data_IF_542220136375
#
_entry.id   IF_542220136375
#
_cell.length_a   1.000
_cell.length_b   1.000
_cell.length_c   1.000
_cell.angle_alpha   90.00
_cell.angle_beta   90.00
_cell.angle_gamma   90.00
#
_symmetry.space_group_name_H-M   'P 1'
#
loop_
_entity.id
_entity.type
_entity.pdbx_description
1 polymer ?
#
# COMPACT_ATOMS: atom_id res chain seq x y z
N UNK A 1 6.42 14.91 10.32
CA UNK A 1 6.86 13.56 9.89
C UNK A 1 6.82 13.80 8.36
N UNK A 2 7.61 13.27 7.85
CA UNK A 2 7.78 13.17 6.20
C UNK A 2 7.18 11.95 5.40
N UNK A 3 6.25 12.22 4.54
CA UNK A 3 5.18 11.53 3.92
C UNK A 3 5.73 11.26 2.64
N UNK A 4 5.56 10.06 2.00
CA UNK A 4 5.32 9.14 1.08
C UNK A 4 4.18 8.69 0.23
N UNK A 5 3.64 8.61 -0.95
CA UNK A 5 2.47 7.99 -1.62
C UNK A 5 3.18 6.74 -2.31
N UNK A 6 2.48 6.03 -1.92
CA UNK A 6 2.74 4.44 -2.21
C UNK A 6 2.60 4.80 -4.29
N UNK A 7 1.79 5.11 -4.91
CA UNK A 7 1.41 5.44 -5.78
C UNK A 7 2.43 5.69 -6.68
N UNK A 8 3.49 6.73 -5.99
CA UNK A 8 4.60 7.47 -6.61
C UNK A 8 5.48 6.44 -7.12
N UNK A 9 5.78 5.32 -5.99
CA UNK A 9 6.85 3.97 -6.30
C UNK A 9 5.79 2.87 -7.38
N UNK A 10 4.48 2.51 -7.31
CA UNK A 10 3.60 1.95 -8.25
C UNK A 10 4.12 2.48 -9.62
N UNK A 11 3.97 3.96 -10.05
CA UNK A 11 4.09 4.42 -11.30
C UNK A 11 5.77 4.70 -11.60
N UNK A 12 6.94 4.73 -11.13
CA UNK A 12 8.26 4.31 -11.50
C UNK A 12 8.64 2.94 -12.37
N UNK A 13 9.43 3.69 -13.29
CA UNK A 13 9.71 2.60 -14.39
C UNK A 13 10.46 1.31 -13.19
N UNK A 14 11.03 0.04 -13.82
CA UNK A 14 11.54 -0.79 -13.04
C UNK A 14 13.21 -0.33 -12.86
N UNK A 15 13.57 0.63 -14.23
CA UNK A 15 15.28 0.99 -13.63
C UNK A 15 15.70 1.96 -12.56
N UNK A 16 14.51 3.07 -12.23
CA UNK A 16 14.03 4.12 -11.17
C UNK A 16 14.09 3.66 -10.29
N UNK A 17 12.81 2.21 -10.24
CA UNK A 17 12.92 1.37 -8.42
C UNK A 17 14.32 0.91 -8.42
N UNK A 18 14.42 0.12 -8.83
CA UNK A 18 15.58 -0.60 -8.98
C UNK A 18 16.76 0.47 -8.17
N UNK A 19 17.39 1.86 -8.86
CA UNK A 19 18.37 2.54 -8.76
C UNK A 19 17.88 3.65 -6.89
N UNK A 20 16.29 3.40 -6.90
CA UNK A 20 15.83 4.02 -5.41
C UNK A 20 15.99 3.03 -4.41
N UNK A 21 15.97 1.99 -4.44
CA UNK A 21 16.33 0.62 -3.16
C UNK A 21 18.15 0.90 -3.19
N UNK A 22 18.70 0.33 -4.26
CA UNK A 22 19.90 0.71 -4.16
C UNK A 22 20.34 1.54 -3.27
N UNK A 23 19.66 3.08 -3.58
CA UNK A 23 20.08 4.43 -2.69
C UNK A 23 19.79 4.28 -1.26
N UNK A 24 18.80 3.36 -0.48
CA UNK A 24 18.30 3.15 0.34
C UNK A 24 18.73 1.59 0.90
N UNK A 25 20.12 1.32 0.65
CA UNK A 25 20.66 0.00 0.76
C UNK A 25 20.03 -1.06 0.93
N UNK A 26 18.82 -1.38 -0.29
CA UNK A 26 18.13 -2.55 -0.59
C UNK A 26 19.56 -3.33 -1.22
N UNK A 27 19.68 -4.66 -0.30
CA UNK A 27 21.19 -5.23 -1.16
C UNK A 27 19.76 -6.12 -2.40
N UNK A 28 20.85 -6.92 -3.03
CA UNK A 28 20.21 -7.67 -4.10
C UNK A 28 18.66 -6.91 -5.14
N UNK A 29 18.59 -5.48 -5.17
CA UNK A 29 17.02 -4.80 -5.76
C UNK A 29 17.31 -5.53 -6.92
N UNK A 30 18.32 -5.69 -7.67
CA UNK A 30 18.15 -5.69 -9.60
C UNK A 30 17.79 -7.08 -9.36
N UNK A 31 17.76 -7.95 -8.84
CA UNK A 31 16.92 -9.50 -8.50
C UNK A 31 15.87 -10.00 -8.05
N UNK A 32 14.94 -8.95 -7.27
CA UNK A 32 14.17 -8.73 -6.84
C UNK A 32 12.50 -8.88 -7.72
N UNK A 33 11.30 -9.20 -7.41
CA UNK A 33 10.35 -9.07 -8.14
C UNK A 33 9.58 -7.68 -7.71
N UNK A 34 8.77 -6.90 -8.35
CA UNK A 34 8.47 -5.41 -8.23
C UNK A 34 7.82 -5.38 -6.91
N UNK A 35 7.21 -6.71 -6.46
CA UNK A 35 6.17 -6.55 -5.11
C UNK A 35 7.37 -6.53 -3.74
N UNK A 36 8.33 -7.75 -3.99
CA UNK A 36 9.77 -7.90 -3.11
C UNK A 36 10.25 -6.56 -3.21
N UNK A 37 10.82 -6.13 -4.08
CA UNK A 37 11.44 -4.57 -4.46
C UNK A 37 11.08 -3.30 -3.14
N UNK A 38 9.64 -3.75 -3.68
CA UNK A 38 8.15 -2.84 -2.67
C UNK A 38 8.21 -2.98 -1.41
N UNK A 39 8.65 -4.12 -1.06
CA UNK A 39 8.57 -4.01 0.00
C UNK A 39 9.88 -3.81 1.20
N UNK A 40 10.53 -4.13 0.57
CA UNK A 40 11.83 -3.73 0.60
C UNK A 40 12.02 -1.98 0.68
N UNK A 41 11.94 -1.74 -0.05
CA UNK A 41 11.79 -0.04 -0.69
C UNK A 41 10.92 0.28 1.26
N UNK A 42 9.45 -0.03 0.79
CA UNK A 42 9.04 0.51 2.24
C UNK A 42 9.09 0.16 3.55
N UNK A 43 9.96 -1.22 3.50
CA UNK A 43 10.85 -1.66 5.11
C UNK A 43 11.57 -0.54 5.59
N UNK A 44 12.87 -0.05 4.37
CA UNK A 44 13.81 0.99 4.65
C UNK A 44 13.23 2.19 4.95
N UNK A 45 12.08 2.35 4.45
CA UNK A 45 11.48 3.77 4.70
C UNK A 45 11.00 3.96 6.26
N UNK A 46 9.93 2.85 6.60
CA UNK A 46 9.42 3.08 7.34
C UNK A 46 10.33 2.89 8.65
N UNK A 47 12.21 2.38 8.72
CA UNK A 47 13.04 2.79 10.00
C UNK A 47 13.63 3.77 9.75
N UNK A 48 13.05 4.49 8.99
CA UNK A 48 13.46 6.17 8.67
C UNK A 48 12.70 7.41 9.18
N UNK A 49 11.60 6.96 9.88
CA UNK A 49 10.31 7.56 10.31
C UNK A 49 10.01 8.16 9.28
N UNK A 50 9.60 7.45 8.28
CA UNK A 50 8.62 7.98 7.03
C UNK A 50 7.74 7.39 6.45
N UNK A 51 6.81 7.94 6.85
CA UNK A 51 5.12 7.29 6.62
C UNK A 51 4.75 7.09 5.30
N UNK A 52 3.96 5.96 4.89
CA UNK A 52 3.83 5.71 3.46
C UNK A 52 2.59 5.44 3.37
N UNK A 53 2.05 6.80 3.02
CA UNK A 53 0.59 6.81 2.48
C UNK A 53 -0.12 5.95 1.40
N UNK A 54 -1.29 5.19 1.96
CA UNK A 54 -1.69 4.17 0.21
C UNK A 54 -3.35 5.02 0.36
N UNK A 55 -3.60 4.80 -1.22
CA UNK A 55 -4.47 5.16 -1.58
C UNK A 55 -5.74 4.33 -2.40
N UNK A 56 -7.02 4.51 -2.56
CA UNK A 56 -7.42 3.25 -3.26
C UNK A 56 -8.79 3.12 -2.71
N UNK A 57 -9.63 2.55 -3.58
CA UNK A 57 -11.13 2.35 -3.75
C UNK A 57 -11.53 0.76 -3.15
N UNK A 58 -12.35 1.43 -1.72
CA UNK A 58 -12.85 0.13 -1.00
C UNK A 58 -13.66 -0.89 -2.07
N UNK A 59 -12.93 -2.24 -1.58
CA UNK A 59 -13.85 -3.71 -1.90
C UNK A 59 -14.42 -4.56 -0.66
N UNK A 60 -15.79 -4.35 -0.14
CA UNK A 60 -15.64 -4.97 0.78
C UNK A 60 -16.18 -6.52 0.35
N UNK A 61 -15.46 -7.75 0.65
CA UNK A 61 -15.44 -9.28 0.48
C UNK A 61 -16.73 -9.59 1.83
N UNK A 62 -17.71 -10.98 1.28
CA UNK A 62 -18.13 -11.43 2.18
C UNK A 62 -18.13 -11.74 3.86
N UNK A 63 -16.54 -11.92 4.23
CA UNK A 63 -16.23 -12.03 4.98
C UNK A 63 -16.42 -10.58 6.00
N UNK A 64 -16.22 -9.60 5.45
CA UNK A 64 -16.34 -8.38 6.03
C UNK A 64 -14.82 -7.50 6.03
N UNK A 65 -13.80 -7.93 5.71
CA UNK A 65 -13.03 -7.56 5.60
C UNK A 65 -12.47 -6.94 3.99
N UNK A 66 -11.55 -6.21 3.72
CA UNK A 66 -11.94 -5.66 2.27
C UNK A 66 -10.06 -5.34 1.71
N UNK A 67 -10.37 -5.15 0.42
CA UNK A 67 -9.07 -4.56 -0.24
C UNK A 67 -9.76 -2.48 -0.85
N UNK A 68 -8.36 -1.94 -0.60
CA UNK A 68 -8.51 -1.02 -1.41
C UNK A 68 -7.65 -1.11 -2.99
N UNK A 69 -8.35 -1.28 -3.86
CA UNK A 69 -8.64 -1.76 -5.03
C UNK A 69 -7.74 -0.64 -5.84
N UNK A 70 -6.80 -0.49 -6.82
CA UNK A 70 -6.02 0.63 -7.57
C UNK A 70 -6.84 0.91 -9.08
N UNK A 71 -6.84 2.05 -9.20
CA UNK A 71 -7.37 2.74 -10.25
C UNK A 71 -6.42 2.63 -11.22
N UNK A 72 -5.42 2.43 -11.46
CA UNK A 72 -4.54 2.11 -12.35
C UNK A 72 -4.38 0.45 -12.85
N UNK A 73 -4.99 0.15 -12.12
CA UNK A 73 -5.73 -1.52 -12.33
C UNK A 73 -7.02 -1.78 -12.90
N UNK A 74 -7.60 -0.99 -13.11
CA UNK A 74 -8.70 -1.14 -13.36
C UNK A 74 -9.57 -1.88 -12.16
N UNK A 75 -9.59 -1.44 -11.00
CA UNK A 75 -9.83 -2.01 -10.06
C UNK A 75 -9.68 -3.62 -10.12
N UNK A 76 -9.04 -4.11 -11.27
CA UNK A 76 -8.68 -5.46 -10.78
C UNK A 76 -8.18 -6.12 -9.55
N UNK A 77 -8.40 -7.41 -8.87
CA UNK A 77 -7.52 -8.20 -7.89
C UNK A 77 -6.02 -7.84 -8.09
N UNK A 78 -5.41 -7.51 -7.12
CA UNK A 78 -3.63 -7.45 -8.08
C UNK A 78 -2.69 -7.53 -6.26
N UNK A 79 -1.90 -7.83 -6.76
CA UNK A 79 -0.43 -7.88 -5.89
C UNK A 79 -0.32 -6.96 -4.96
N UNK A 80 -0.63 -5.62 -4.99
CA UNK A 80 -0.38 -4.19 -4.55
C UNK A 80 -1.39 -3.84 -3.83
N UNK A 81 -2.79 -4.58 -3.86
CA UNK A 81 -3.76 -4.27 -2.90
C UNK A 81 -3.74 -3.73 -1.76
N UNK A 82 -4.20 -2.87 -1.23
CA UNK A 82 -3.91 -2.56 0.40
C UNK A 82 -5.46 -3.32 1.09
N UNK A 83 -4.77 -4.23 2.08
CA UNK A 83 -6.40 -5.11 3.03
C UNK A 83 -6.14 -3.58 4.01
N UNK A 84 -7.70 -3.54 4.01
CA UNK A 84 -8.78 -3.22 5.28
C UNK A 84 -9.26 -4.04 6.40
N UNK A 85 -8.95 -3.81 7.49
CA UNK A 85 -9.57 -5.07 8.50
C UNK A 85 -11.29 -4.60 8.50
N UNK A 86 -12.42 -5.63 9.09
CA UNK A 86 -13.38 -5.33 9.24
C UNK A 86 -13.62 -4.35 10.40
N UNK A 87 -12.37 -4.06 11.13
CA UNK A 87 -12.29 -3.03 12.20
C UNK A 87 -12.68 -2.00 11.86
N UNK A 88 -12.24 -1.73 10.74
CA UNK A 88 -12.09 -0.46 10.06
C UNK A 88 -13.12 0.19 9.26
N UNK A 89 -13.48 -1.07 8.61
CA UNK A 89 -14.76 -0.71 7.37
C UNK A 89 -15.67 -0.51 8.76
N UNK A 90 -15.89 -1.33 10.23
CA UNK A 90 -16.84 -1.08 10.74
C UNK A 90 -16.67 0.33 11.22
N UNK A 91 -15.71 0.80 11.89
CA UNK A 91 -15.81 2.02 12.58
C UNK A 91 -15.96 3.08 12.21
N UNK A 92 -15.73 3.25 10.30
CA UNK A 92 -15.95 4.07 9.55
C UNK A 92 -17.12 3.91 8.40
N UNK A 93 -18.18 2.55 8.79
CA UNK A 93 -19.17 3.00 8.06
C UNK A 93 -18.83 2.32 6.46
N UNK A 94 -18.00 1.92 6.16
CA UNK A 94 -17.57 1.88 4.74
C UNK A 94 -17.61 1.31 3.75
N UNK A 95 -18.02 1.68 2.62
CA UNK A 95 -18.57 0.59 1.98
C UNK A 95 -17.74 0.87 0.44
N UNK A 96 -18.66 -0.63 0.18
CA UNK A 96 -17.76 -0.76 -1.36
C UNK A 96 -18.20 0.29 -2.29
N UNK A 97 -17.27 0.95 -3.26
CA UNK A 97 -16.89 2.12 -3.76
C UNK A 97 -16.91 3.72 -3.21
N UNK A 98 -16.12 3.16 -1.54
CA UNK A 98 -15.97 4.21 -0.81
C UNK A 98 -14.27 4.55 -1.39
N UNK A 99 -13.71 6.16 -1.35
CA UNK A 99 -12.53 6.19 -1.42
C UNK A 99 -11.58 6.07 -0.50
N UNK A 100 -10.62 5.40 0.05
CA UNK A 100 -9.54 6.04 0.80
C UNK A 100 -8.57 5.67 1.29
N UNK A 101 -7.80 7.02 1.46
CA UNK A 101 -6.27 7.40 1.76
C UNK A 101 -5.89 7.10 3.36
N UNK A 102 -4.73 6.86 3.78
CA UNK A 102 -4.41 7.16 4.87
C UNK A 102 -2.81 5.73 5.04
N UNK A 103 -2.23 6.40 6.38
CA UNK A 103 -0.99 5.34 5.95
C UNK A 103 -1.18 4.17 6.16
N UNK A 104 0.01 3.23 5.37
CA UNK A 104 0.13 1.84 5.22
C UNK A 104 1.11 1.36 6.21
N UNK A 105 1.21 -0.10 5.94
CA UNK A 105 2.46 -0.96 6.40
C UNK A 105 2.39 -2.28 5.15
N UNK A 106 3.72 -2.37 5.44
CA UNK A 106 3.99 -3.72 4.81
C UNK A 106 3.87 -5.51 5.70
N UNK A 107 3.19 -5.90 4.70
CA UNK A 107 2.77 -7.53 5.11
C UNK A 107 3.95 -7.75 6.30
N UNK A 108 3.51 -8.30 7.52
CA UNK A 108 4.20 -9.32 8.29
C UNK A 108 3.87 -10.47 7.97
N UNK A 109 4.79 -11.34 8.63
CA UNK A 109 5.44 -12.63 8.40
C UNK A 109 3.41 -13.42 7.99
N UNK A 110 3.44 -14.24 7.04
CA UNK A 110 2.12 -14.97 6.83
C UNK A 110 1.19 -13.73 5.81
N UNK A 111 1.80 -12.61 5.99
CA UNK A 111 0.69 -11.93 4.90
C UNK A 111 1.18 -11.68 3.80
N UNK A 112 0.33 -11.54 3.13
CA UNK A 112 0.57 -11.04 1.29
C UNK A 112 0.48 -9.61 0.92
N UNK A 113 -0.47 -8.84 1.60
CA UNK A 113 -0.68 -7.69 0.96
C UNK A 113 -0.05 -6.17 2.22
N UNK A 114 -0.44 -5.18 1.67
CA UNK A 114 -0.14 -4.09 2.09
C UNK A 114 -1.72 -4.35 2.90
N UNK A 115 -0.92 -3.32 4.02
CA UNK A 115 -2.43 -3.25 5.16
C UNK A 115 -2.73 -1.68 5.68
N UNK A 116 -3.95 -1.09 5.28
CA UNK A 116 -4.32 -0.20 6.41
C UNK A 116 -3.75 -0.01 7.28
N UNK A 117 -3.13 0.94 8.00
CA UNK A 117 -2.89 1.29 9.48
C UNK A 117 -3.84 2.10 10.05
N UNK A 118 -4.57 3.43 9.40
CA UNK A 118 -5.38 4.00 9.80
C UNK A 118 -6.04 4.40 8.58
N UNK A 119 -7.49 5.37 9.20
CA UNK A 119 -8.25 6.09 8.14
C UNK A 119 -7.90 7.77 8.22
N UNK A 120 -7.32 7.90 7.44
CA UNK A 120 -7.31 9.76 7.25
C UNK A 120 -8.37 10.29 6.37
N UNK A 121 -8.46 10.04 5.11
CA UNK A 121 -9.23 10.74 4.70
C UNK A 121 -10.65 9.74 3.69
N UNK A 122 -11.32 10.05 3.52
CA UNK A 122 -12.51 9.50 2.71
C UNK A 122 -12.83 10.27 1.89
N UNK A 123 -13.64 9.78 0.86
CA UNK A 123 -14.11 10.58 -0.63
C UNK A 123 -13.39 11.95 -0.52
N UNK A 124 -12.06 11.99 -0.28
CA UNK A 124 -11.58 13.44 -0.76
C UNK A 124 -11.84 14.42 0.57
N UNK A 125 -12.76 14.21 1.51
CA UNK A 125 -12.72 14.84 2.31
C UNK A 125 -11.96 14.89 3.83
#
# INVERSE_FOLDING_TARGET
>A
MQEMKLTEFKNKKPPELIAYAESLEVENASVMRKQELMFAILKRLATQDIEIIGDGVVEVLQDGFGFLRSANANYLPGPDDIYISPSQIRRFSLKTGDTVEGPIRSPKEGERYFALLKVNTINFD
#
